data_IF_876630389850
#
_entry.id   IF_876630389850
#
_cell.length_a   1.000
_cell.length_b   1.000
_cell.length_c   1.000
_cell.angle_alpha   90.00
_cell.angle_beta   90.00
_cell.angle_gamma   90.00
#
_symmetry.space_group_name_H-M   'P 1'
#
loop_
_entity.id
_entity.type
_entity.pdbx_description
1 polymer ?
#
# COMPACT_ATOMS: atom_id res chain seq x y z
N UNK A 1 23.32 16.22 -2.56
CA UNK A 1 21.98 16.21 -3.70
C UNK A 1 20.89 14.88 -3.18
N UNK A 2 19.88 15.09 -2.79
CA UNK A 2 18.98 14.05 -2.43
C UNK A 2 18.16 13.89 -4.11
N UNK A 3 19.27 12.31 -4.33
CA UNK A 3 18.31 11.67 -5.61
C UNK A 3 17.84 10.74 -5.13
N UNK A 4 16.23 11.21 -5.99
CA UNK A 4 15.05 10.84 -5.72
C UNK A 4 15.68 8.87 -6.08
N UNK A 5 14.04 8.47 -5.44
CA UNK A 5 13.75 7.04 -5.73
C UNK A 5 13.89 6.80 -7.76
N UNK A 6 13.85 5.50 -7.69
CA UNK A 6 13.63 5.37 -9.57
C UNK A 6 11.80 5.38 -9.79
N UNK A 7 11.38 5.63 -10.77
CA UNK A 7 9.96 5.77 -11.12
C UNK A 7 9.50 4.77 -11.07
N UNK A 8 9.99 3.29 -11.14
CA UNK A 8 9.36 1.78 -11.25
C UNK A 8 9.62 1.76 -9.65
N UNK A 9 10.20 2.28 -8.11
CA UNK A 9 9.93 1.90 -7.31
C UNK A 9 8.82 1.65 -6.57
N UNK A 10 8.42 0.28 -6.03
CA UNK A 10 6.70 0.01 -6.01
C UNK A 10 6.46 0.89 -4.67
N UNK A 11 5.51 1.18 -4.43
CA UNK A 11 4.07 2.10 -3.56
C UNK A 11 3.33 0.89 -3.42
N UNK A 12 2.41 1.36 -1.93
CA UNK A 12 1.15 1.11 -1.50
C UNK A 12 0.62 2.04 -0.74
N UNK A 13 -0.73 2.65 -0.98
CA UNK A 13 -1.76 3.37 0.05
C UNK A 13 -2.44 3.11 0.80
N UNK A 14 -2.30 3.17 1.82
CA UNK A 14 -3.24 2.12 2.88
C UNK A 14 -4.25 3.38 3.36
N UNK A 15 -5.29 3.42 3.04
CA UNK A 15 -6.81 4.22 3.67
C UNK A 15 -7.43 3.64 4.90
N UNK A 16 -7.49 4.31 5.77
CA UNK A 16 -8.55 4.05 6.73
C UNK A 16 -7.52 2.35 7.38
N UNK A 17 -6.24 2.85 7.82
CA UNK A 17 -5.54 1.67 8.37
C UNK A 17 -6.30 1.15 9.55
N UNK A 18 -6.17 -0.30 9.90
CA UNK A 18 -6.87 -0.61 11.22
C UNK A 18 -8.48 -0.47 11.46
N UNK A 19 -8.80 -0.59 10.61
CA UNK A 19 -10.94 0.19 10.35
C UNK A 19 -11.01 -0.81 9.17
N UNK A 20 -12.81 -1.14 9.61
CA UNK A 20 -13.39 -2.20 8.67
C UNK A 20 -13.03 -1.67 7.29
N UNK A 21 -12.90 -0.31 6.89
CA UNK A 21 -12.79 0.54 5.57
C UNK A 21 -11.86 0.12 5.24
N UNK A 22 -10.55 -0.59 5.87
CA UNK A 22 -9.12 -0.13 5.07
C UNK A 22 -9.28 -0.02 3.90
N UNK A 23 -8.60 0.57 2.68
CA UNK A 23 -8.41 0.10 1.38
C UNK A 23 -6.92 0.36 1.06
N UNK A 24 -6.70 -0.85 0.35
CA UNK A 24 -5.15 -0.59 -0.24
C UNK A 24 -5.27 -0.87 -1.50
N UNK A 25 -4.04 0.10 -2.02
CA UNK A 25 -3.53 -0.04 -3.72
C UNK A 25 -2.25 0.04 -3.86
N UNK A 26 -1.82 -0.63 -4.57
CA UNK A 26 -0.47 -0.96 -4.87
C UNK A 26 -0.12 -0.46 -6.34
N UNK A 27 1.11 0.40 -6.09
CA UNK A 27 1.45 0.91 -7.62
C UNK A 27 3.03 0.75 -7.46
N UNK A 28 3.30 1.65 -8.47
CA UNK A 28 4.67 2.35 -8.59
C UNK A 28 4.45 3.99 -8.14
N UNK A 29 5.75 4.08 -8.23
CA UNK A 29 6.01 5.70 -7.50
C UNK A 29 5.40 6.39 -9.10
N UNK A 30 5.97 6.39 -10.19
CA UNK A 30 5.18 6.57 -11.67
C UNK A 30 3.90 7.06 -11.72
N UNK A 31 3.16 6.29 -11.07
CA UNK A 31 2.14 6.37 -11.38
C UNK A 31 1.05 6.63 -10.21
N UNK A 32 1.47 6.89 -9.03
CA UNK A 32 1.25 7.27 -8.07
C UNK A 32 0.17 8.36 -7.88
N UNK A 33 0.10 9.64 -8.58
CA UNK A 33 -0.70 10.42 -8.89
C UNK A 33 -2.03 10.11 -9.40
N UNK A 34 -1.68 9.47 -10.34
CA UNK A 34 -2.82 9.17 -11.18
C UNK A 34 -3.64 8.00 -10.42
N UNK A 35 -2.83 6.62 -9.41
CA UNK A 35 -3.41 6.17 -9.11
C UNK A 35 -4.63 6.65 -7.29
N UNK A 36 -3.96 7.56 -6.91
CA UNK A 36 -4.58 8.10 -6.42
C UNK A 36 -6.18 9.09 -6.63
N UNK A 37 -6.13 9.99 -7.57
CA UNK A 37 -7.14 10.31 -8.51
C UNK A 37 -8.33 9.30 -8.90
N UNK A 38 -8.13 8.56 -9.66
CA UNK A 38 -8.40 7.67 -10.16
C UNK A 38 -9.18 6.60 -9.07
N UNK A 39 -8.62 6.27 -7.83
CA UNK A 39 -9.02 5.48 -6.64
C UNK A 39 -9.46 6.63 -5.66
N UNK A 40 -9.57 8.01 -5.96
CA UNK A 40 -10.35 8.89 -4.54
C UNK A 40 -9.41 8.44 -3.15
N UNK A 41 -8.44 8.85 -3.49
CA UNK A 41 -7.75 8.20 -1.79
C UNK A 41 -6.92 9.91 -1.67
N UNK A 42 -7.63 9.39 0.23
CA UNK A 42 -7.75 10.80 0.63
C UNK A 42 -7.42 10.42 2.27
N UNK A 43 -7.16 11.55 3.23
CA UNK A 43 -6.72 11.19 4.40
C UNK A 43 -8.14 10.59 5.14
N UNK A 44 -7.68 10.16 6.22
CA UNK A 44 -6.10 9.63 6.48
C UNK A 44 -5.60 8.42 6.04
N UNK A 45 -4.40 8.48 5.35
CA UNK A 45 -4.19 7.52 4.69
C UNK A 45 -2.18 7.21 4.98
N UNK A 46 -1.43 5.80 4.59
CA UNK A 46 -0.18 5.88 4.98
C UNK A 46 0.26 5.44 3.77
N UNK A 47 1.43 6.06 3.04
CA UNK A 47 2.32 5.69 1.96
C UNK A 47 3.38 4.69 2.28
N UNK A 48 3.72 3.96 1.70
CA UNK A 48 4.65 2.88 2.04
C UNK A 48 5.12 2.99 0.48
N UNK A 49 6.75 3.19 0.66
CA UNK A 49 7.14 3.10 -0.71
C UNK A 49 8.62 2.03 -0.61
N UNK A 50 8.99 1.59 -1.90
CA UNK A 50 10.24 0.59 -1.26
C UNK A 50 9.92 -1.04 -1.50
N UNK A 51 11.17 -1.60 -1.55
CA UNK A 51 11.41 -2.81 -1.41
C UNK A 51 10.36 -3.78 -0.13
N UNK A 52 9.91 -2.91 0.94
CA UNK A 52 9.37 -3.30 2.28
C UNK A 52 7.85 -4.17 1.19
N UNK A 53 7.40 -3.53 0.09
CA UNK A 53 5.95 -4.13 -0.54
C UNK A 53 6.09 -5.59 -0.75
N UNK A 54 7.31 -6.65 -1.20
CA UNK A 54 7.31 -7.39 -1.26
C UNK A 54 7.48 -8.59 0.04
N UNK A 55 8.04 -8.06 1.16
CA UNK A 55 7.44 -8.39 2.31
C UNK A 55 5.75 -8.68 2.75
N UNK A 56 5.54 -7.76 2.28
CA UNK A 56 3.65 -7.69 2.68
C UNK A 56 2.98 -9.49 2.07
N UNK A 57 3.65 -9.30 0.83
CA UNK A 57 3.03 -10.34 0.03
C UNK A 57 3.32 -11.41 0.88
N UNK A 58 3.92 -11.76 1.84
CA UNK A 58 4.26 -13.11 2.58
C UNK A 58 3.60 -13.17 3.87
N UNK A 59 3.41 -12.11 4.51
CA UNK A 59 2.74 -11.85 6.07
C UNK A 59 0.95 -11.20 5.39
N UNK A 60 0.60 -11.07 4.16
CA UNK A 60 -0.69 -11.24 4.20
C UNK A 60 -1.26 -12.89 4.02
N UNK A 61 -0.48 -13.58 2.95
CA UNK A 61 -0.77 -15.15 3.03
C UNK A 61 -0.64 -15.90 4.39
N UNK A 62 0.07 -15.40 5.52
CA UNK A 62 0.26 -15.76 6.77
C UNK A 62 -1.52 -15.79 7.56
N UNK A 63 -1.61 -14.47 7.58
CA UNK A 63 -2.95 -13.91 8.17
C UNK A 63 -4.14 -15.00 8.15
N UNK A 64 -4.94 -14.90 6.73
CA UNK A 64 -6.01 -16.15 6.63
C UNK A 64 -6.22 -17.01 7.55
N UNK A 65 -4.95 -17.66 7.85
CA UNK A 65 -5.29 -18.87 8.39
C UNK A 65 -6.00 -18.78 10.42
N UNK A 66 -5.74 -17.76 10.57
CA UNK A 66 -6.00 -17.09 12.08
C UNK A 66 -7.52 -16.59 12.34
N UNK A 67 -8.43 -16.31 11.05
CA UNK A 67 -9.68 -15.80 11.45
C UNK A 67 -10.88 -16.45 11.14
N UNK A 68 -10.75 -17.76 11.20
CA UNK A 68 -11.49 -19.17 11.02
C UNK A 68 -12.18 -19.56 12.45
N UNK A 69 -11.67 -19.36 13.48
CA UNK A 69 -11.99 -19.65 14.87
C UNK A 69 -12.75 -18.25 15.96
N UNK A 70 -13.64 -17.69 14.98
CA UNK A 70 -14.20 -16.83 16.40
C UNK A 70 -16.14 -17.23 15.92
#
# INVERSE_FOLDING_TARGET
MLQGLPADTPIAVVQHASLPQQRCVVSTLRDLTEVVEREQLASPSIIIVGDVLRGLTQVAAQSEGTKRMA
#
